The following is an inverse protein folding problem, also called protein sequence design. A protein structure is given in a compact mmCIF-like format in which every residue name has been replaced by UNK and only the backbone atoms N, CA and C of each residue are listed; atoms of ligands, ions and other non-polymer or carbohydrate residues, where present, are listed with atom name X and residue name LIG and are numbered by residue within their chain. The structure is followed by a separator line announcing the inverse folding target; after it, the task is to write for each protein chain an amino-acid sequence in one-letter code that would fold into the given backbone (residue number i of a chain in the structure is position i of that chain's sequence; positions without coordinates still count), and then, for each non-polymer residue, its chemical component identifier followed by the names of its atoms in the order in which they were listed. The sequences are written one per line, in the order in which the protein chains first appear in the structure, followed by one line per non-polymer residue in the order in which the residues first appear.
data_IF_715316704082
#
_entry.id   IF_715316704082
#
_cell.length_a   1.000
_cell.length_b   1.000
_cell.length_c   1.000
_cell.angle_alpha   90.00
_cell.angle_beta   90.00
_cell.angle_gamma   90.00
#
_symmetry.space_group_name_H-M   'P 1'
#
loop_
_entity.id
_entity.type
_entity.pdbx_description
1 polymer ?
#
# COMPACT_ATOMS: atom_id res chain seq x y z
N UNK A 1 4.63 13.30 -14.81
CA UNK A 1 5.91 13.84 -13.46
C UNK A 1 4.54 14.75 -12.84
N UNK A 2 4.50 14.81 -11.47
CA UNK A 2 3.49 14.77 -10.53
C UNK A 2 3.76 16.61 -10.41
N UNK A 3 2.91 17.16 -10.66
CA UNK A 3 2.58 18.59 -9.96
C UNK A 3 2.10 18.90 -8.96
N UNK A 4 3.09 19.68 -7.40
CA UNK A 4 2.26 19.88 -6.29
C UNK A 4 2.11 21.20 -5.82
N UNK A 5 2.57 22.18 -6.89
CA UNK A 5 2.53 23.72 -7.13
C UNK A 5 1.42 24.36 -6.32
N UNK A 6 0.33 23.83 -6.40
CA UNK A 6 -1.28 24.19 -5.88
C UNK A 6 -1.94 23.37 -4.97
N UNK A 7 -0.81 22.16 -4.42
CA UNK A 7 -1.52 21.30 -3.42
C UNK A 7 -1.06 21.99 -1.91
N UNK A 8 -2.15 22.09 -1.20
CA UNK A 8 -2.16 22.28 0.19
C UNK A 8 -1.71 21.64 1.28
N UNK A 9 -2.28 20.28 1.03
CA UNK A 9 -1.98 18.98 1.77
C UNK A 9 -2.24 17.47 0.82
N UNK A 10 -1.49 16.29 0.82
CA UNK A 10 -1.36 15.50 0.49
C UNK A 10 -2.21 14.38 1.26
N UNK A 11 -2.65 13.29 0.16
CA UNK A 11 -2.74 12.47 0.59
C UNK A 11 -3.19 11.61 1.97
N UNK A 12 -3.51 11.38 2.87
CA UNK A 12 -3.11 10.49 4.18
C UNK A 12 -2.62 9.11 3.56
N UNK A 13 -1.38 8.59 3.83
CA UNK A 13 -1.31 7.47 3.82
C UNK A 13 -0.26 7.21 5.06
N UNK A 14 -0.44 5.50 5.24
CA UNK A 14 -0.30 5.52 6.39
C UNK A 14 0.81 4.05 6.29
N UNK A 15 1.60 3.54 7.22
CA UNK A 15 2.36 2.33 6.97
C UNK A 15 1.78 1.47 8.20
N UNK A 16 1.50 0.12 7.62
CA UNK A 16 1.87 -1.23 9.06
C UNK A 16 2.58 -2.13 8.90
N UNK A 17 2.90 -2.28 9.62
CA UNK A 17 4.33 -3.88 10.18
C UNK A 17 3.79 -4.84 9.92
N UNK A 18 4.25 -6.09 9.37
CA UNK A 18 3.81 -7.32 9.34
C UNK A 18 4.82 -8.40 10.20
N UNK A 19 4.87 -8.80 11.15
CA UNK A 19 5.27 -9.84 11.90
C UNK A 19 4.46 -11.28 12.15
N UNK A 20 5.17 -12.12 13.45
CA UNK A 20 4.39 -12.96 13.08
C UNK A 20 3.45 -12.77 14.57
N UNK A 21 2.22 -13.14 14.55
CA UNK A 21 1.35 -12.57 15.63
C UNK A 21 1.00 -11.31 15.43
N UNK A 22 0.89 -10.69 13.91
CA UNK A 22 0.67 -9.43 13.96
C UNK A 22 -1.02 -8.65 14.12
N UNK A 23 -1.18 -8.01 15.48
CA UNK A 23 -2.36 -7.37 15.46
C UNK A 23 -3.19 -6.42 14.36
N UNK A 24 -3.96 -6.48 14.09
CA UNK A 24 -5.05 -5.71 12.98
C UNK A 24 -5.23 -4.03 13.32
N UNK A 25 -5.01 -4.17 14.75
CA UNK A 25 -5.31 -2.36 15.60
C UNK A 25 -4.44 -1.85 14.68
N UNK A 26 -3.46 -1.66 14.04
CA UNK A 26 -2.90 -0.72 13.49
C UNK A 26 -3.53 -0.32 11.88
N UNK A 27 -3.99 -1.23 11.40
CA UNK A 27 -4.40 -1.20 10.07
C UNK A 27 -6.36 -0.53 10.18
N UNK A 28 -6.89 -1.26 11.23
CA UNK A 28 -7.99 -0.32 11.35
C UNK A 28 -7.62 0.67 12.15
N UNK A 29 -6.99 1.11 12.81
CA UNK A 29 -7.18 2.55 13.29
C UNK A 29 -6.68 3.31 12.17
N UNK A 30 -5.98 3.20 10.93
CA UNK A 30 -5.97 4.11 9.40
C UNK A 30 -7.06 3.97 8.96
N UNK A 31 -7.70 2.79 9.04
CA UNK A 31 -9.00 2.61 8.06
C UNK A 31 -10.22 3.56 8.97
N UNK A 32 -10.47 3.61 10.16
CA UNK A 32 -11.07 4.43 11.02
C UNK A 32 -10.95 5.34 10.74
N UNK A 33 -9.67 6.01 10.83
CA UNK A 33 -9.94 7.87 10.45
C UNK A 33 -9.55 7.79 9.42
N UNK A 34 -10.00 7.21 8.57
CA UNK A 34 -9.77 7.62 6.69
C UNK A 34 -8.60 7.95 6.18
N UNK A 35 -7.95 7.11 6.61
CA UNK A 35 -6.85 7.05 5.21
C UNK A 35 -7.24 6.52 4.07
N UNK A 36 -6.37 7.36 2.96
CA UNK A 36 -6.21 7.44 1.67
C UNK A 36 -5.90 6.00 1.34
N UNK A 37 -4.70 6.07 1.98
CA UNK A 37 -4.14 4.81 1.61
C UNK A 37 -2.90 3.99 2.64
N UNK A 38 -2.75 2.61 2.41
CA UNK A 38 -2.33 1.93 3.67
C UNK A 38 -1.15 1.47 2.62
N UNK A 39 0.25 1.64 3.17
CA UNK A 39 1.71 0.90 2.97
C UNK A 39 1.55 -0.34 4.18
N UNK A 40 1.82 -1.88 3.46
CA UNK A 40 1.86 -2.44 4.30
C UNK A 40 3.63 -2.99 4.21
N UNK A 41 4.05 -3.02 5.00
CA UNK A 41 5.83 -3.53 5.21
C UNK A 41 5.08 -4.87 5.49
N UNK A 42 5.19 -5.52 4.35
CA UNK A 42 4.89 -7.39 4.93
C UNK A 42 6.52 -7.74 4.94
N UNK A 43 6.42 -9.02 4.98
CA UNK A 43 7.39 -10.37 5.34
C UNK A 43 7.22 -10.68 3.99
N UNK A 44 9.24 -11.38 3.78
CA UNK A 44 9.41 -11.98 3.09
C UNK A 44 8.80 -10.90 1.46
N UNK A 45 8.33 -11.24 0.81
CA UNK A 45 8.07 -11.11 -0.89
C UNK A 45 6.56 -10.23 -0.68
N UNK A 46 6.85 -9.12 0.19
CA UNK A 46 5.13 -8.24 0.82
C UNK A 46 4.14 -9.32 1.22
N UNK A 47 4.45 -10.19 1.73
CA UNK A 47 3.38 -10.73 2.76
C UNK A 47 2.77 -10.37 3.81
N UNK A 48 1.75 -10.96 3.82
CA UNK A 48 0.82 -10.11 5.16
C UNK A 48 0.15 -11.24 6.15
N UNK A 49 0.42 -10.70 7.39
CA UNK A 49 -0.23 -11.85 8.12
C UNK A 49 -1.57 -12.03 8.16
N UNK A 50 -2.54 -12.87 8.56
CA UNK A 50 -3.80 -13.32 8.28
C UNK A 50 -4.84 -12.14 8.76
N UNK A 51 -4.88 -11.79 9.91
CA UNK A 51 -5.72 -10.23 10.17
C UNK A 51 -5.48 -9.20 9.51
N UNK A 52 -4.29 -8.77 9.25
CA UNK A 52 -3.73 -7.79 8.45
C UNK A 52 -4.37 -7.40 7.61
N UNK A 53 -4.04 -8.81 6.58
CA UNK A 53 -4.84 -9.28 5.07
C UNK A 53 -6.25 -8.92 5.22
N UNK A 54 -7.33 -9.43 6.01
CA UNK A 54 -8.21 -9.63 6.13
C UNK A 54 -8.90 -7.93 5.96
N UNK A 55 -7.97 -7.30 7.14
CA UNK A 55 -8.26 -6.23 7.21
C UNK A 55 -7.99 -5.17 5.86
N UNK A 56 -7.04 -5.17 5.17
CA UNK A 56 -7.15 -4.58 4.65
C UNK A 56 -7.46 -5.14 3.14
N UNK A 57 -7.81 -6.04 3.01
CA UNK A 57 -8.62 -6.84 1.74
C UNK A 57 -9.98 -5.95 1.73
N UNK A 58 -10.61 -6.01 3.25
CA UNK A 58 -11.78 -4.90 3.50
C UNK A 58 -11.78 -3.56 3.38
N UNK A 59 -11.07 -3.10 3.16
CA UNK A 59 -10.58 -1.22 2.96
C UNK A 59 -10.31 -1.07 2.07
N UNK A 60 -9.16 -1.91 1.17
CA UNK A 60 -9.69 -2.05 -0.29
C UNK A 60 -11.08 -1.98 -0.96
N UNK A 61 -11.59 -2.79 -0.82
CA UNK A 61 -13.03 -2.65 -1.25
C UNK A 61 -13.69 -1.88 -1.06
N UNK A 62 -13.70 -0.66 0.45
CA UNK A 62 -14.53 0.09 0.54
C UNK A 62 -13.31 1.77 0.00
N UNK A 63 -12.75 1.26 -0.46
CA UNK A 63 -11.61 2.59 -1.74
C UNK A 63 -10.22 3.04 -0.82
N UNK A 64 -10.11 2.24 -0.17
CA UNK A 64 -8.65 2.63 0.85
C UNK A 64 -7.60 2.06 -0.37
N UNK A 65 -6.26 2.66 -1.02
CA UNK A 65 -5.33 2.30 -2.01
C UNK A 65 -4.88 1.43 -0.77
N UNK A 66 -4.32 0.13 -1.38
CA UNK A 66 -3.73 -0.97 -0.48
C UNK A 66 -1.98 -1.11 -1.26
N UNK A 67 -1.06 -0.69 -0.64
CA UNK A 67 0.35 -1.14 -1.33
C UNK A 67 0.99 -2.03 -0.54
N UNK A 68 1.27 -2.86 -1.59
CA UNK A 68 2.11 -4.91 -0.41
C UNK A 68 3.46 -3.77 -0.79
N UNK A 69 4.55 -3.56 -0.10
CA UNK A 69 5.41 -3.75 0.14
C UNK A 69 6.23 -4.49 1.55
N UNK A 70 7.74 -4.91 1.17
CA UNK A 70 8.76 -5.28 2.32
C UNK A 70 9.06 -5.04 3.33
N UNK A 71 9.42 -5.55 4.80
CA UNK A 71 10.68 -4.98 5.91
C UNK A 71 11.78 -5.79 5.30
N UNK A 72 11.73 -6.58 4.80
CA UNK A 72 13.00 -7.00 4.04
C UNK A 72 14.15 -5.81 3.52
N UNK A 73 14.90 -5.39 4.07
CA UNK A 73 15.74 -4.49 2.74
C UNK A 73 16.40 -4.40 1.48
N UNK A 74 16.44 -5.40 0.93
CA UNK A 74 16.67 -5.27 -0.48
C UNK A 74 15.92 -6.48 -1.44
N UNK A 75 15.76 -6.38 -2.25
CA UNK A 75 14.94 -7.22 -3.08
C UNK A 75 13.41 -6.29 -3.57
N UNK A 76 12.56 -6.75 -4.44
CA UNK A 76 11.38 -6.58 -5.07
C UNK A 76 10.05 -7.02 -4.28
N UNK A 77 9.54 -6.75 -4.09
CA UNK A 77 7.59 -7.00 -3.69
C UNK A 77 7.24 -7.29 -4.80
N UNK A 78 7.10 -8.13 -5.40
CA UNK A 78 6.70 -8.84 -7.19
C UNK A 78 4.98 -8.84 -6.86
N UNK A 79 4.28 -8.43 -7.96
CA UNK A 79 3.26 -8.70 -8.51
C UNK A 79 2.63 -10.17 -8.70
N UNK A 80 1.74 -10.27 -8.52
CA UNK A 80 1.15 -11.92 -8.38
C UNK A 80 1.59 -12.96 -8.16
N UNK A 81 2.93 -13.04 -7.38
CA UNK A 81 3.27 -14.29 -6.31
C UNK A 81 2.70 -14.97 -5.61
N UNK A 82 2.82 -14.32 -4.71
CA UNK A 82 2.22 -14.61 -3.19
C UNK A 82 1.01 -14.20 -2.95
N UNK A 83 0.27 -13.34 -3.00
CA UNK A 83 -0.69 -12.76 -3.23
C UNK A 83 -1.26 -12.32 -4.74
N UNK A 84 -2.78 -12.67 -5.15
CA UNK A 84 -4.09 -11.96 -6.34
C UNK A 84 -3.89 -10.77 -5.68
N UNK A 85 -3.04 -10.24 -6.02
CA UNK A 85 -2.99 -8.54 -6.06
C UNK A 85 -4.50 -8.09 -7.03
N UNK A 86 -4.74 -8.68 -7.90
CA UNK A 86 -5.51 -8.18 -9.32
C UNK A 86 -6.64 -8.81 -8.49
N UNK A 87 -7.12 -10.06 -7.72
CA UNK A 87 -8.70 -10.15 -6.68
C UNK A 87 -8.74 -8.89 -6.00
N UNK A 88 -7.69 -8.57 -4.94
CA UNK A 88 -8.14 -7.64 -3.94
C UNK A 88 -7.63 -6.40 -4.07
N UNK A 89 -7.41 -5.72 -5.36
CA UNK A 89 -7.03 -4.73 -5.90
C UNK A 89 -5.91 -4.04 -4.60
N UNK A 90 -5.14 -4.85 -4.64
CA UNK A 90 -3.88 -4.46 -4.41
C UNK A 90 -2.77 -4.23 -5.34
N UNK A 91 -1.63 -2.77 -5.10
CA UNK A 91 -0.48 -2.73 -5.72
C UNK A 91 0.91 -3.50 -4.99
N UNK A 92 1.59 -3.71 -5.58
CA UNK A 92 2.80 -4.26 -5.29
C UNK A 92 4.02 -3.17 -5.66
N UNK A 93 4.90 -2.80 -4.80
CA UNK A 93 5.34 -1.72 -4.84
C UNK A 93 6.33 -2.04 -5.96
N UNK A 94 6.99 -2.90 -5.97
CA UNK A 94 8.31 -3.12 -6.53
C UNK A 94 9.70 -3.15 -5.82
N UNK A 95 10.72 -2.34 -5.73
CA UNK A 95 11.76 -2.30 -4.98
C UNK A 95 12.10 -1.44 -3.99
N UNK A 96 10.73 -0.25 -3.80
CA UNK A 96 10.08 0.55 -3.29
C UNK A 96 10.45 -0.03 -1.26
N UNK A 97 10.64 0.61 -0.47
CA UNK A 97 10.81 -0.29 0.56
C UNK A 97 9.67 0.97 1.40
N UNK A 98 8.93 0.66 2.22
CA UNK A 98 7.42 1.48 2.51
C UNK A 98 7.20 2.67 2.91
N UNK A 99 8.20 3.39 3.32
CA UNK A 99 8.33 4.77 2.75
C UNK A 99 8.41 5.46 2.06
N UNK A 100 9.18 4.64 1.10
CA UNK A 100 9.25 5.01 -0.18
C UNK A 100 7.70 4.91 -1.28
N UNK A 101 7.45 4.06 -0.83
CA UNK A 101 6.38 3.40 -1.49
C UNK A 101 4.84 4.36 -0.90
N UNK A 102 5.01 4.62 0.10
CA UNK A 102 4.26 5.46 0.97
C UNK A 102 4.21 7.41 0.14
N UNK A 103 5.45 7.56 -0.19
CA UNK A 103 5.90 9.19 -1.12
C UNK A 103 5.35 8.69 -2.51
N UNK A 104 5.50 7.96 -2.97
CA UNK A 104 4.73 7.30 -4.60
C UNK A 104 3.13 7.21 -4.39
N UNK A 105 3.08 6.34 -3.19
CA UNK A 105 1.06 6.20 -3.18
C UNK A 105 0.96 7.85 -3.09
N UNK A 106 1.51 8.71 -2.02
CA UNK A 106 0.94 9.70 -1.87
C UNK A 106 0.32 10.86 -3.14
N UNK A 107 1.38 10.45 -4.19
CA UNK A 107 1.70 11.29 -5.04
C UNK A 107 0.50 11.00 -5.93
N UNK A 108 0.42 9.71 -5.85
CA UNK A 108 -0.10 8.62 -7.23
C UNK A 108 -1.91 9.11 -6.75
N UNK A 109 -2.37 9.23 -5.51
CA UNK A 109 -3.21 9.52 -5.08
C UNK A 109 -3.73 10.68 -5.41
N UNK A 110 -3.06 11.74 -5.88
CA UNK A 110 -3.13 13.23 -6.61
C UNK A 110 -4.21 12.86 -7.89
N UNK A 111 -3.43 11.92 -8.41
CA UNK A 111 -3.95 11.70 -9.61
C UNK A 111 -4.91 10.88 -10.13
N UNK A 112 -5.01 9.85 -9.58
CA UNK A 112 -6.16 8.29 -9.33
C UNK A 112 -6.42 7.76 -8.04
N UNK A 113 -7.28 7.16 -8.37
CA UNK A 113 -7.68 6.23 -7.12
C UNK A 113 -7.68 4.29 -7.58
N UNK A 114 -7.64 4.06 -8.59
CA UNK A 114 -7.79 2.98 -9.40
C UNK A 114 -6.84 2.25 -9.22
N UNK A 115 -6.76 1.21 -8.49
CA UNK A 115 -5.48 0.39 -8.16
C UNK A 115 -4.46 -0.43 -9.14
N UNK A 116 -5.74 -0.05 -10.84
CA UNK A 116 -4.56 -0.42 -11.84
C UNK A 116 -3.84 0.72 -12.37
N UNK A 117 -3.98 1.83 -12.37
CA UNK A 117 -3.17 2.42 -12.58
C UNK A 117 -2.10 3.37 -11.64
N UNK A 118 -2.57 3.18 -10.57
CA UNK A 118 -1.46 3.36 -9.49
C UNK A 118 -0.41 2.03 -10.13
N UNK A 119 -0.34 1.14 -9.94
CA UNK A 119 0.27 -0.07 -10.08
C UNK A 119 1.32 0.35 -11.67
N UNK A 120 0.33 0.77 -12.51
CA UNK A 120 1.22 1.59 -13.47
C UNK A 120 2.13 2.19 -12.64
N UNK A 121 1.49 3.40 -12.13
CA UNK A 121 2.89 4.36 -11.87
C UNK A 121 3.95 3.77 -10.67
N UNK A 122 3.66 2.68 -10.13
CA UNK A 122 4.52 1.84 -9.39
C UNK A 122 5.72 1.17 -10.42
N UNK A 123 4.96 0.94 -11.52
CA UNK A 123 6.05 0.41 -12.68
C UNK A 123 6.54 1.05 -13.06
N UNK A 124 6.64 2.81 -13.21
CA UNK A 124 7.30 3.41 -13.44
C UNK A 124 7.98 4.44 -13.00
N UNK A 125 7.89 4.66 -12.07
CA UNK A 125 8.44 6.02 -10.79
C UNK A 125 9.30 4.50 -9.93
#
# INVERSE_FOLDING_TARGET
LFDVSKLNELPKVGIVYNYANASDLPAKALVDAGYDGIVSAGVGNGNLYKSVFDTLATAAKNGTAVVRSSRVPTGATTQDAEVDDAKYGFVASGTLNPQKARVLLQLALTQTKDPQQIQQIFNQY
#
